data_IF_082585420526
#
_entry.id   IF_082585420526
#
_cell.length_a   1.000
_cell.length_b   1.000
_cell.length_c   1.000
_cell.angle_alpha   90.00
_cell.angle_beta   90.00
_cell.angle_gamma   90.00
#
_symmetry.space_group_name_H-M   'P 1'
#
loop_
_entity.id
_entity.type
_entity.pdbx_description
1 polymer ?
#
# COMPACT_ATOMS: atom_id res chain seq x y z
N UNK A 1 -13.58 20.88 -28.53
CA UNK A 1 -13.98 20.94 -27.41
C UNK A 1 -15.33 21.20 -27.16
N UNK A 2 -16.20 19.96 -26.54
CA UNK A 2 -17.30 20.50 -25.88
C UNK A 2 -17.22 21.27 -24.71
N UNK A 3 -17.85 22.92 -25.06
CA UNK A 3 -17.64 23.66 -23.58
C UNK A 3 -19.25 23.95 -22.99
N UNK A 4 -19.08 24.39 -22.19
CA UNK A 4 -20.87 24.43 -22.24
C UNK A 4 -20.59 25.67 -21.74
N UNK A 5 -21.78 26.44 -21.57
CA UNK A 5 -22.03 27.95 -21.36
C UNK A 5 -21.78 27.89 -20.37
N UNK A 6 -20.97 29.46 -19.70
CA UNK A 6 -20.92 29.68 -18.68
C UNK A 6 -21.87 29.98 -17.18
N UNK A 7 -22.88 30.33 -18.17
CA UNK A 7 -24.36 30.06 -16.90
C UNK A 7 -24.18 28.57 -16.31
N UNK A 8 -24.58 27.51 -17.15
CA UNK A 8 -24.69 25.53 -17.21
C UNK A 8 -23.28 25.90 -16.63
N UNK A 9 -22.08 26.25 -16.35
CA UNK A 9 -21.15 25.66 -15.82
C UNK A 9 -21.02 26.50 -14.34
N UNK A 10 -21.93 27.62 -14.39
CA UNK A 10 -22.01 28.25 -12.58
C UNK A 10 -23.16 27.30 -12.37
N UNK A 11 -24.03 26.47 -12.64
CA UNK A 11 -25.10 26.23 -12.28
C UNK A 11 -24.86 24.70 -11.59
N UNK A 12 -23.90 23.85 -12.64
CA UNK A 12 -23.09 22.53 -12.21
C UNK A 12 -22.67 22.79 -11.20
N UNK A 13 -21.33 23.56 -11.26
CA UNK A 13 -20.42 23.67 -9.90
C UNK A 13 -21.26 23.73 -8.43
N UNK A 14 -22.54 24.60 -8.34
CA UNK A 14 -23.00 25.47 -7.32
C UNK A 14 -23.87 23.53 -6.85
N UNK A 15 -24.32 22.87 -7.73
CA UNK A 15 -24.96 21.32 -7.67
C UNK A 15 -24.27 20.30 -6.73
N UNK A 16 -22.75 20.77 -7.99
CA UNK A 16 -21.73 19.89 -7.15
C UNK A 16 -21.35 20.40 -5.79
N UNK A 17 -21.36 21.31 -5.17
CA UNK A 17 -20.85 21.96 -3.76
C UNK A 17 -22.32 21.80 -2.94
N UNK A 18 -23.41 22.04 -3.47
CA UNK A 18 -24.40 21.04 -2.48
C UNK A 18 -24.46 19.94 -1.96
N UNK A 19 -24.23 19.02 -3.49
CA UNK A 19 -24.27 17.31 -3.05
C UNK A 19 -22.85 17.17 -2.60
N UNK A 20 -21.95 17.55 -2.40
CA UNK A 20 -20.85 17.51 -1.38
C UNK A 20 -21.07 17.96 -0.07
N UNK A 21 -22.03 19.49 0.43
CA UNK A 21 -21.93 19.75 1.32
C UNK A 21 -22.80 18.48 2.09
N UNK A 22 -24.16 18.16 1.38
CA UNK A 22 -24.95 17.30 1.90
C UNK A 22 -24.75 15.92 2.52
N UNK A 23 -23.62 15.58 1.37
CA UNK A 23 -23.56 14.22 1.81
C UNK A 23 -22.26 13.90 2.88
N UNK A 24 -21.60 15.14 3.40
CA UNK A 24 -20.25 15.52 3.71
C UNK A 24 -18.89 14.52 3.17
N UNK A 25 -19.11 14.40 1.85
CA UNK A 25 -17.65 13.68 0.97
C UNK A 25 -17.78 14.33 -0.16
N UNK A 26 -16.21 14.47 -0.45
CA UNK A 26 -16.41 14.65 -2.11
C UNK A 26 -17.11 14.16 -3.26
N UNK A 27 -17.39 14.49 -4.44
CA UNK A 27 -17.64 14.12 -5.33
C UNK A 27 -17.13 13.15 -6.38
N UNK A 28 -16.86 11.73 -5.99
CA UNK A 28 -15.34 11.04 -6.80
C UNK A 28 -15.96 10.13 -8.29
N UNK A 29 -15.60 9.81 -8.87
CA UNK A 29 -15.77 9.46 -9.86
C UNK A 29 -15.19 7.73 -9.46
N UNK A 30 -15.98 6.59 -10.11
CA UNK A 30 -15.48 5.13 -9.76
C UNK A 30 -14.39 4.53 -10.44
N UNK A 31 -13.81 5.79 -11.47
CA UNK A 31 -12.32 5.38 -11.31
C UNK A 31 -11.40 5.95 -10.37
N UNK A 32 -11.58 6.78 -9.97
CA UNK A 32 -10.94 7.78 -8.46
C UNK A 32 -11.14 6.90 -7.06
N UNK A 33 -12.73 6.21 -6.83
CA UNK A 33 -12.19 5.07 -5.58
C UNK A 33 -11.67 3.99 -5.71
N UNK A 34 -12.18 3.48 -7.22
CA UNK A 34 -10.88 2.75 -7.74
C UNK A 34 -9.59 2.71 -7.46
N UNK A 35 -8.74 3.52 -7.81
CA UNK A 35 -7.45 3.91 -7.49
C UNK A 35 -7.12 3.99 -6.03
N UNK A 36 -8.20 4.79 -5.47
CA UNK A 36 -7.77 4.81 -3.78
C UNK A 36 -7.86 3.47 -3.01
N UNK A 37 -8.43 2.38 -3.41
CA UNK A 37 -8.54 1.17 -3.22
C UNK A 37 -7.25 0.60 -3.15
N UNK A 38 -6.89 0.60 -4.54
CA UNK A 38 -5.57 -0.41 -5.43
C UNK A 38 -4.37 0.53 -4.39
N UNK A 39 -4.69 1.99 -4.15
CA UNK A 39 -3.11 2.54 -3.48
C UNK A 39 -3.37 2.24 -1.89
N UNK A 40 -4.35 2.24 -1.38
CA UNK A 40 -4.37 1.58 -0.51
C UNK A 40 -3.68 0.13 0.04
N UNK A 41 -4.05 -1.16 -0.89
CA UNK A 41 -3.61 -2.01 -1.16
C UNK A 41 -2.07 -2.14 -1.40
N UNK A 42 -1.59 -1.62 -2.15
CA UNK A 42 -0.36 -1.34 -2.48
C UNK A 42 0.73 -0.80 -1.19
N UNK A 43 -0.04 0.35 -0.55
CA UNK A 43 0.32 1.21 0.80
C UNK A 43 0.45 -0.17 1.75
N UNK A 44 -0.16 -0.72 2.00
CA UNK A 44 -0.41 -1.89 3.23
C UNK A 44 0.66 -3.02 2.76
N UNK A 45 0.89 -3.28 1.33
CA UNK A 45 1.99 -4.51 1.35
C UNK A 45 3.34 -3.63 1.13
N UNK A 46 3.70 -2.53 0.84
CA UNK A 46 4.82 -2.19 0.86
C UNK A 46 5.23 -1.32 2.37
N UNK A 47 4.36 -0.74 3.12
CA UNK A 47 4.55 -0.83 4.71
C UNK A 47 5.09 -1.89 5.57
N UNK A 48 4.64 -2.71 4.99
CA UNK A 48 4.46 -4.47 5.38
C UNK A 48 6.17 -4.96 4.93
N UNK A 49 6.39 -4.68 3.84
CA UNK A 49 7.87 -5.35 3.17
C UNK A 49 9.07 -4.14 4.02
N UNK A 50 8.93 -2.64 4.13
CA UNK A 50 9.71 -1.94 5.26
C UNK A 50 9.47 -1.99 6.20
N UNK A 51 8.75 -2.89 7.10
CA UNK A 51 8.52 -3.10 8.54
C UNK A 51 9.58 -4.19 8.55
N UNK A 52 9.27 -5.46 7.67
CA UNK A 52 10.03 -6.58 8.12
C UNK A 52 11.72 -5.94 7.24
N UNK A 53 12.10 -4.93 6.47
CA UNK A 53 13.19 -4.90 6.42
C UNK A 53 13.74 -4.21 7.50
N UNK A 54 12.90 -2.82 8.29
CA UNK A 54 13.38 -2.27 9.70
C UNK A 54 13.55 -3.56 10.81
N UNK A 55 13.24 -4.63 11.09
CA UNK A 55 13.11 -5.25 12.13
C UNK A 55 14.77 -5.84 11.56
N UNK A 56 14.31 -6.41 11.00
CA UNK A 56 15.97 -7.29 10.28
C UNK A 56 17.38 -6.20 10.09
N UNK A 57 16.60 -4.89 9.97
CA UNK A 57 18.26 -4.30 9.70
C UNK A 57 18.47 -3.57 11.11
N UNK A 58 17.32 -3.32 11.61
CA UNK A 58 17.79 -3.33 13.81
C UNK A 58 18.68 -4.66 14.03
N UNK A 59 17.64 -5.88 14.16
CA UNK A 59 18.67 -6.35 14.53
C UNK A 59 19.56 -7.69 14.35
N UNK A 60 19.98 -7.30 13.05
CA UNK A 60 21.55 -8.21 12.20
C UNK A 60 21.71 -7.16 11.70
N UNK A 61 21.80 -5.49 12.04
CA UNK A 61 22.61 -5.01 10.87
C UNK A 61 22.57 -4.55 9.55
N UNK A 62 23.07 -4.57 8.76
CA UNK A 62 23.28 -4.76 7.19
C UNK A 62 22.32 -5.70 6.44
N UNK A 63 21.33 -5.56 5.92
CA UNK A 63 20.83 -6.88 5.16
C UNK A 63 21.23 -6.64 3.96
N UNK A 64 21.74 -7.80 3.35
CA UNK A 64 21.87 -8.17 1.73
C UNK A 64 20.96 -7.96 0.78
N UNK A 65 20.82 -7.37 -0.08
CA UNK A 65 19.95 -6.43 -1.03
C UNK A 65 19.64 -8.04 -1.81
N UNK A 66 19.72 -9.30 -1.74
CA UNK A 66 18.88 -10.32 -2.14
C UNK A 66 18.05 -11.07 -1.20
N UNK A 67 18.00 -10.60 -0.02
CA UNK A 67 16.59 -10.47 0.99
C UNK A 67 15.68 -9.54 0.54
N UNK A 68 16.27 -8.25 0.22
CA UNK A 68 14.95 -6.64 -0.04
C UNK A 68 14.55 -7.10 -1.15
N UNK A 69 15.29 -7.93 -2.21
CA UNK A 69 14.62 -8.28 -3.67
C UNK A 69 13.11 -9.27 -3.55
N UNK A 70 13.57 -10.87 -2.65
CA UNK A 70 13.10 -11.22 -2.41
C UNK A 70 11.73 -10.91 -2.03
N UNK A 71 11.79 -10.11 -0.40
CA UNK A 71 10.68 -9.42 -0.06
C UNK A 71 9.70 -8.58 -0.49
N UNK A 72 10.60 -7.84 -2.11
CA UNK A 72 10.06 -6.97 -2.77
C UNK A 72 9.13 -7.68 -3.88
N UNK A 73 9.57 -9.15 -4.13
CA UNK A 73 8.86 -9.97 -5.11
C UNK A 73 7.17 -10.39 -3.91
N UNK A 74 7.29 -10.66 -2.95
CA UNK A 74 6.45 -11.51 -2.29
C UNK A 74 4.28 -10.23 -2.21
N UNK A 75 4.07 -10.75 -2.63
CA UNK A 75 2.76 -9.76 -3.19
C UNK A 75 1.29 -10.43 -2.26
N UNK A 76 1.51 -11.51 -1.39
CA UNK A 76 0.47 -12.12 -0.22
C UNK A 76 0.94 -11.46 1.00
N UNK A 77 -0.19 -10.46 1.54
CA UNK A 77 -0.06 -10.06 3.44
C UNK A 77 0.14 -10.47 4.00
N UNK A 78 -0.54 -11.92 3.89
CA UNK A 78 -0.64 -13.13 4.99
C UNK A 78 1.03 -13.32 5.08
N UNK A 79 1.76 -13.76 3.92
CA UNK A 79 2.94 -14.01 4.17
C UNK A 79 3.80 -13.21 4.68
N UNK A 80 3.37 -12.08 4.33
CA UNK A 80 4.22 -10.52 5.03
C UNK A 80 4.14 -10.42 6.81
N UNK A 81 3.09 -10.84 7.25
CA UNK A 81 2.97 -10.81 8.40
C UNK A 81 3.30 -12.17 9.07
N UNK A 82 3.45 -13.06 8.48
CA UNK A 82 4.41 -14.38 8.99
C UNK A 82 5.47 -14.26 8.92
N UNK A 83 6.41 -13.53 7.74
CA UNK A 83 7.79 -12.94 7.62
C UNK A 83 7.97 -12.32 8.96
N UNK A 84 6.89 -10.93 8.85
CA UNK A 84 7.44 -10.49 10.17
C UNK A 84 7.66 -10.80 11.70
N UNK A 85 6.73 -11.80 11.58
CA UNK A 85 6.90 -12.53 12.81
C UNK A 85 8.47 -13.52 12.80
N UNK A 86 8.51 -13.99 11.72
CA UNK A 86 9.86 -14.46 11.67
C UNK A 86 11.33 -13.65 12.03
N UNK A 87 11.14 -12.11 11.49
CA UNK A 87 11.97 -11.40 11.29
C UNK A 87 12.21 -10.80 12.49
N UNK A 88 11.49 -10.83 13.72
CA UNK A 88 11.10 -10.32 15.04
C UNK A 88 11.50 -11.91 15.77
N UNK A 89 12.05 -13.08 15.65
CA UNK A 89 12.07 -14.70 16.24
C UNK A 89 13.38 -14.83 15.77
N UNK A 90 13.86 -14.88 14.42
CA UNK A 90 15.00 -15.64 14.27
C UNK A 90 16.32 -15.19 15.39
N UNK A 91 16.97 -16.30 15.27
CA UNK A 91 18.60 -16.61 16.02
C UNK A 91 19.42 -15.45 14.90
N UNK A 92 19.18 -15.44 13.75
CA UNK A 92 19.87 -15.20 12.55
C UNK A 92 19.47 -14.63 11.33
N UNK A 93 20.05 -13.98 10.13
CA UNK A 93 19.48 -13.90 8.82
C UNK A 93 19.99 -15.59 8.02
N UNK A 94 20.52 -16.20 8.30
CA UNK A 94 20.68 -17.28 7.90
C UNK A 94 19.20 -18.25 8.44
N UNK A 95 19.35 -18.11 9.02
CA UNK A 95 17.90 -18.93 9.41
C UNK A 95 16.46 -18.29 9.00
N UNK A 96 16.47 -16.79 9.03
CA UNK A 96 15.56 -16.19 8.05
C UNK A 96 15.29 -16.13 6.77
N UNK A 97 16.82 -16.69 5.87
CA UNK A 97 16.76 -17.18 4.77
C UNK A 97 16.05 -18.27 4.64
N UNK A 98 16.75 -19.46 5.57
CA UNK A 98 15.88 -20.54 5.20
C UNK A 98 14.37 -20.59 5.63
N UNK A 99 13.79 -19.79 6.00
CA UNK A 99 12.60 -19.70 6.67
C UNK A 99 11.75 -19.25 5.04
N UNK A 100 12.16 -18.08 4.46
CA UNK A 100 11.81 -17.43 2.69
C UNK A 100 12.21 -18.33 2.06
N UNK A 101 12.86 -19.59 2.01
CA UNK A 101 12.95 -20.64 0.97
C UNK A 101 12.09 -21.29 1.18
N UNK A 102 11.61 -21.81 2.59
CA UNK A 102 10.27 -22.60 2.83
C UNK A 102 8.99 -22.34 2.81
N UNK A 103 8.67 -20.85 1.96
CA UNK A 103 7.50 -20.36 1.76
C UNK A 103 7.09 -19.61 0.49
N UNK A 104 8.47 -20.13 -0.47
CA UNK A 104 8.56 -19.76 -1.35
C UNK A 104 7.31 -21.03 -2.49
#
# INVERSE_FOLDING_TARGET
MMTLSPELQSSLESKIKQFEEERTMPLMSNMELRGMERGKEIGVLEKSRDAIKTVLTVRFGEISSEIEEIIGKITNPTILEELLKLAATANSLAEFKQSLARIQ
#
